data_IF_021591356271
#
_entry.id   IF_021591356271
#
_cell.length_a   1.000
_cell.length_b   1.000
_cell.length_c   1.000
_cell.angle_alpha   90.00
_cell.angle_beta   90.00
_cell.angle_gamma   90.00
#
_symmetry.space_group_name_H-M   'P 1'
#
loop_
_entity.id
_entity.type
_entity.pdbx_description
1 polymer ?
#
# COMPACT_ATOMS: atom_id res chain seq x y z
N UNK A 1 -14.27 -2.91 -21.41
CA UNK A 1 -15.67 -2.57 -21.56
C UNK A 1 -16.09 -1.30 -20.38
N UNK A 2 -15.68 -0.91 -19.08
CA UNK A 2 -16.27 -0.11 -18.13
C UNK A 2 -15.33 1.27 -18.74
N UNK A 3 -14.03 0.92 -19.00
CA UNK A 3 -13.38 2.32 -19.39
C UNK A 3 -13.76 3.01 -20.79
N UNK A 4 -14.41 2.50 -21.90
CA UNK A 4 -15.05 2.77 -23.13
C UNK A 4 -16.31 3.36 -22.91
N UNK A 5 -16.72 2.71 -21.80
CA UNK A 5 -18.52 3.43 -21.10
C UNK A 5 -18.16 4.77 -20.48
N UNK A 6 -17.39 4.89 -19.61
CA UNK A 6 -17.04 6.20 -19.02
C UNK A 6 -16.21 7.24 -19.55
N UNK A 7 -15.79 7.23 -20.92
CA UNK A 7 -15.34 8.16 -22.32
C UNK A 7 -16.13 8.19 -22.75
N UNK A 8 -17.58 7.07 -23.14
CA UNK A 8 -18.56 8.09 -24.10
C UNK A 8 -19.49 8.81 -23.42
N UNK A 9 -20.00 8.38 -21.71
CA UNK A 9 -20.80 9.32 -21.16
C UNK A 9 -19.94 10.75 -20.79
N UNK A 10 -18.42 10.87 -20.88
CA UNK A 10 -17.89 12.37 -20.78
C UNK A 10 -17.57 13.06 -21.78
N UNK A 11 -17.50 12.33 -22.91
CA UNK A 11 -17.66 12.91 -24.64
C UNK A 11 -19.41 14.01 -24.72
N UNK A 12 -20.41 12.70 -24.10
CA UNK A 12 -21.66 13.19 -24.14
C UNK A 12 -21.64 14.97 -23.33
N UNK A 13 -20.96 15.03 -21.96
CA UNK A 13 -20.84 15.73 -20.82
C UNK A 13 -20.46 16.97 -21.49
N UNK A 14 -19.23 16.38 -22.30
CA UNK A 14 -18.72 17.96 -23.06
C UNK A 14 -19.31 18.66 -23.79
N UNK A 15 -19.86 17.65 -25.16
CA UNK A 15 -20.50 17.85 -25.94
C UNK A 15 -22.11 19.06 -25.32
N UNK A 16 -22.49 18.73 -24.67
CA UNK A 16 -24.03 19.39 -24.27
C UNK A 16 -22.87 21.04 -23.63
N UNK A 17 -22.27 20.87 -22.39
CA UNK A 17 -21.61 21.83 -22.16
C UNK A 17 -20.65 22.67 -22.96
N UNK A 18 -20.28 22.32 -24.10
CA UNK A 18 -19.60 22.76 -25.04
C UNK A 18 -21.22 23.86 -26.34
N UNK A 19 -22.04 23.05 -26.35
CA UNK A 19 -23.68 23.68 -26.98
C UNK A 19 -23.86 24.82 -26.01
N UNK A 20 -23.96 24.30 -24.70
CA UNK A 20 -24.67 25.45 -23.74
C UNK A 20 -24.33 26.73 -23.75
N UNK A 21 -22.48 26.31 -23.88
CA UNK A 21 -21.42 27.99 -23.95
C UNK A 21 -21.86 28.20 -25.30
N UNK A 22 -21.66 27.94 -26.49
CA UNK A 22 -22.08 28.30 -28.00
C UNK A 22 -23.20 28.72 -28.17
N UNK A 23 -24.46 28.35 -27.18
CA UNK A 23 -26.09 28.31 -27.27
C UNK A 23 -25.88 30.06 -26.71
N UNK A 24 -25.50 30.17 -25.46
CA UNK A 24 -25.12 31.24 -24.69
C UNK A 24 -24.14 32.35 -25.70
N UNK A 25 -23.34 32.13 -26.62
CA UNK A 25 -22.60 32.90 -27.48
C UNK A 25 -23.45 33.29 -28.65
N UNK A 26 -24.14 32.52 -29.03
CA UNK A 26 -25.52 33.10 -29.85
C UNK A 26 -26.70 34.05 -29.63
N UNK A 27 -26.67 34.15 -28.37
CA UNK A 27 -27.62 34.81 -27.78
C UNK A 27 -27.44 35.84 -27.35
N UNK A 28 -26.08 36.48 -27.11
CA UNK A 28 -25.19 37.75 -27.35
C UNK A 28 -24.85 38.24 -28.94
N UNK A 29 -24.46 37.30 -29.66
CA UNK A 29 -24.48 38.37 -30.88
C UNK A 29 -25.53 38.55 -31.79
N UNK A 30 -26.52 37.50 -31.60
CA UNK A 30 -28.15 38.10 -31.78
C UNK A 30 -28.56 39.11 -31.48
N UNK A 31 -28.13 39.23 -29.85
CA UNK A 31 -28.57 41.04 -29.41
C UNK A 31 -28.04 41.88 -29.89
N UNK A 32 -26.59 41.99 -30.58
CA UNK A 32 -25.93 42.83 -31.02
C UNK A 32 -26.62 42.63 -32.11
N UNK A 33 -26.99 42.06 -33.25
CA UNK A 33 -27.56 42.55 -34.85
C UNK A 33 -28.75 42.89 -34.30
N UNK A 34 -29.80 42.78 -33.31
CA UNK A 34 -30.94 43.11 -32.92
C UNK A 34 -30.72 44.73 -31.99
N UNK A 35 -30.04 45.30 -31.86
CA UNK A 35 -29.59 46.66 -31.16
C UNK A 35 -30.52 47.97 -31.51
N UNK A 36 -30.30 47.89 -33.31
CA UNK A 36 -31.62 48.68 -33.54
C UNK A 36 -32.82 48.78 -33.76
N UNK A 37 -33.37 47.90 -33.51
CA UNK A 37 -34.71 47.33 -33.63
C UNK A 37 -35.68 46.83 -32.56
N UNK A 38 -36.37 47.30 -31.96
CA UNK A 38 -37.08 46.83 -30.69
C UNK A 38 -36.91 47.24 -29.39
N UNK A 39 -36.85 48.42 -28.38
CA UNK A 39 -37.59 48.75 -27.55
C UNK A 39 -38.99 48.13 -27.40
N UNK A 40 -38.83 46.71 -26.47
CA UNK A 40 -39.90 46.93 -25.61
C UNK A 40 -39.74 45.30 -25.56
N UNK A 41 -39.14 44.66 -24.69
CA UNK A 41 -39.17 44.07 -23.56
C UNK A 41 -38.53 43.72 -22.15
N UNK A 42 -39.20 43.98 -21.32
CA UNK A 42 -38.67 44.82 -19.94
C UNK A 42 -38.46 43.51 -18.88
N UNK A 43 -37.48 43.91 -18.27
CA UNK A 43 -37.24 42.76 -16.77
C UNK A 43 -36.67 41.33 -16.16
N UNK A 44 -35.63 41.21 -16.84
CA UNK A 44 -34.69 40.65 -16.00
C UNK A 44 -33.30 40.63 -15.62
N UNK A 45 -32.41 40.75 -16.87
CA UNK A 45 -31.45 40.97 -17.03
C UNK A 45 -30.78 42.37 -16.86
N UNK A 46 -30.47 42.54 -15.58
CA UNK A 46 -29.89 44.00 -14.63
C UNK A 46 -28.68 43.68 -13.98
N UNK A 47 -27.80 42.79 -13.88
CA UNK A 47 -26.73 42.14 -13.47
C UNK A 47 -26.23 41.55 -14.13
N UNK A 48 -25.49 41.72 -15.16
CA UNK A 48 -24.40 40.94 -16.19
C UNK A 48 -23.50 41.73 -16.27
N UNK A 49 -22.02 41.32 -15.52
CA UNK A 49 -21.32 42.77 -15.51
C UNK A 49 -20.42 42.82 -17.19
N UNK A 50 -19.51 44.01 -17.31
CA UNK A 50 -19.47 44.04 -18.63
C UNK A 50 -18.39 43.33 -19.19
N UNK A 51 -17.77 42.73 -17.91
CA UNK A 51 -16.61 41.56 -19.12
C UNK A 51 -17.41 40.32 -18.78
N UNK A 52 -18.41 40.00 -19.14
CA UNK A 52 -18.98 38.57 -18.87
C UNK A 52 -18.62 37.82 -20.48
N UNK A 53 -18.21 38.42 -21.74
CA UNK A 53 -17.98 37.76 -22.53
C UNK A 53 -16.29 37.07 -22.52
N UNK A 54 -15.42 38.10 -21.70
CA UNK A 54 -14.35 37.49 -21.61
C UNK A 54 -14.31 36.54 -20.47
N UNK A 55 -15.03 36.46 -19.31
CA UNK A 55 -15.38 35.60 -18.48
C UNK A 55 -15.60 34.48 -18.83
N UNK A 56 -16.35 34.23 -19.95
CA UNK A 56 -17.26 33.11 -20.71
C UNK A 56 -15.92 32.39 -21.39
N UNK A 57 -15.20 33.31 -21.91
CA UNK A 57 -14.25 32.81 -22.87
C UNK A 57 -12.53 32.05 -21.96
N UNK A 58 -12.52 32.74 -20.50
CA UNK A 58 -11.60 32.60 -19.91
C UNK A 58 -12.32 31.04 -19.41
N UNK A 59 -13.29 31.05 -19.21
CA UNK A 59 -14.42 29.74 -18.26
C UNK A 59 -13.68 28.82 -19.35
N UNK A 60 -14.36 29.10 -20.67
CA UNK A 60 -14.19 27.73 -21.54
C UNK A 60 -13.02 27.29 -21.82
N UNK A 61 -11.70 27.90 -21.86
CA UNK A 61 -10.64 27.71 -21.57
C UNK A 61 -10.22 26.78 -20.46
N UNK A 62 -9.91 27.20 -19.08
CA UNK A 62 -10.11 26.89 -17.68
C UNK A 62 -10.67 25.29 -18.12
N UNK A 63 -12.21 25.08 -18.15
CA UNK A 63 -13.27 23.89 -18.76
C UNK A 63 -11.94 23.06 -19.44
N UNK A 64 -11.65 23.46 -20.91
CA UNK A 64 -10.72 23.06 -21.72
C UNK A 64 -9.59 21.78 -21.07
N UNK A 65 -8.73 23.07 -20.68
CA UNK A 65 -7.21 22.85 -19.86
C UNK A 65 -7.58 21.63 -18.50
N UNK A 66 -8.79 21.77 -18.08
CA UNK A 66 -9.41 20.64 -16.65
C UNK A 66 -9.36 19.22 -17.41
N UNK A 67 -9.99 19.36 -18.79
CA UNK A 67 -10.13 18.30 -19.71
C UNK A 67 -8.92 17.55 -19.99
N UNK A 68 -8.42 18.12 -20.52
CA UNK A 68 -7.12 18.22 -21.20
C UNK A 68 -6.03 17.48 -19.96
N UNK A 69 -6.05 17.97 -18.55
CA UNK A 69 -5.32 17.41 -18.00
C UNK A 69 -5.92 16.40 -17.54
N UNK A 70 -7.07 15.86 -17.84
CA UNK A 70 -7.95 14.22 -17.04
C UNK A 70 -7.60 13.62 -18.22
N UNK A 71 -7.44 13.50 -19.62
CA UNK A 71 -6.81 12.68 -20.31
C UNK A 71 -5.46 12.22 -20.48
N UNK A 72 -4.65 13.01 -20.06
CA UNK A 72 -3.73 12.76 -19.78
C UNK A 72 -3.05 12.03 -18.55
N UNK A 73 -4.17 12.08 -17.14
CA UNK A 73 -3.77 11.63 -16.38
C UNK A 73 -4.59 10.02 -16.66
N UNK A 74 -5.52 9.66 -17.60
CA UNK A 74 -6.07 8.06 -18.14
C UNK A 74 -4.65 7.75 -18.92
N UNK A 75 -4.56 8.39 -20.00
CA UNK A 75 -3.23 8.06 -20.35
C UNK A 75 -2.04 7.08 -19.77
N UNK A 76 -2.10 8.29 -18.36
CA UNK A 76 -0.95 7.60 -17.68
C UNK A 76 -0.90 6.71 -17.14
N UNK A 77 -2.23 6.64 -16.06
CA UNK A 77 -2.62 5.29 -15.58
C UNK A 77 -2.99 3.98 -17.02
N UNK A 78 -3.27 4.30 -17.87
CA UNK A 78 -3.19 3.18 -18.86
C UNK A 78 -2.11 2.56 -19.48
N UNK A 79 -0.86 3.45 -19.58
CA UNK A 79 0.59 3.53 -19.81
C UNK A 79 1.27 2.22 -18.82
N UNK A 80 0.95 2.77 -17.59
CA UNK A 80 1.43 2.31 -15.82
C UNK A 80 0.56 0.79 -16.18
N UNK A 81 -0.40 0.70 -16.15
CA UNK A 81 -1.23 -0.38 -15.73
C UNK A 81 -0.87 -1.47 -17.03
N UNK A 82 -0.09 -1.02 -18.39
CA UNK A 82 0.29 -2.12 -19.68
C UNK A 82 1.58 -2.35 -18.63
N UNK A 83 1.92 -1.44 -18.70
CA UNK A 83 3.91 -1.63 -18.11
C UNK A 83 3.98 -2.66 -17.39
N UNK A 84 3.25 -2.40 -16.40
CA UNK A 84 3.24 -3.63 -14.77
C UNK A 84 2.31 -4.83 -15.62
N UNK A 85 1.16 -4.83 -16.66
CA UNK A 85 1.13 -6.31 -16.96
C UNK A 85 2.21 -6.79 -17.89
N UNK A 86 3.29 -6.04 -18.16
CA UNK A 86 4.40 -7.03 -18.86
C UNK A 86 5.22 -7.52 -18.30
N UNK A 87 5.48 -6.65 -17.17
CA UNK A 87 6.34 -6.97 -16.00
C UNK A 87 6.14 -7.87 -15.21
N UNK A 88 5.03 -8.18 -15.29
CA UNK A 88 4.48 -9.42 -14.20
C UNK A 88 4.67 -11.01 -15.75
N UNK A 89 3.77 -10.66 -16.66
CA UNK A 89 4.81 -11.45 -17.78
C UNK A 89 6.10 -11.95 -18.34
N UNK A 90 6.67 -10.90 -18.04
CA UNK A 90 8.14 -11.06 -17.79
C UNK A 90 9.04 -11.82 -16.79
N UNK A 91 8.30 -11.61 -15.39
CA UNK A 91 8.88 -12.20 -14.40
C UNK A 91 8.09 -13.72 -13.87
N UNK A 92 6.66 -13.91 -14.80
CA UNK A 92 6.34 -15.65 -15.09
C UNK A 92 7.03 -16.14 -16.04
N UNK A 93 7.43 -15.48 -17.07
CA UNK A 93 8.38 -16.09 -17.98
C UNK A 93 10.13 -16.75 -17.64
N UNK A 94 10.05 -15.72 -16.74
CA UNK A 94 11.40 -16.19 -16.18
C UNK A 94 11.34 -16.95 -15.10
N UNK A 95 10.21 -17.00 -14.48
CA UNK A 95 9.27 -18.90 -13.45
C UNK A 95 9.71 -19.50 -14.04
N UNK A 96 8.82 -19.37 -15.05
CA UNK A 96 8.78 -20.64 -16.41
C UNK A 96 10.11 -20.97 -17.06
N UNK A 97 11.16 -20.31 -17.14
CA UNK A 97 12.31 -20.85 -17.69
C UNK A 97 12.87 -21.72 -16.46
N UNK A 98 13.07 -21.24 -15.05
CA UNK A 98 14.03 -21.72 -14.64
C UNK A 98 13.30 -23.28 -14.01
N UNK A 99 12.06 -23.18 -13.92
CA UNK A 99 11.33 -24.57 -13.18
C UNK A 99 10.89 -25.49 -14.01
N UNK A 100 10.36 -25.04 -15.35
CA UNK A 100 9.76 -26.18 -16.21
C UNK A 100 10.50 -26.18 -17.58
N UNK A 101 10.93 -25.09 -18.14
CA UNK A 101 11.10 -25.24 -19.30
C UNK A 101 13.05 -25.92 -18.98
N UNK A 102 13.32 -27.56 -19.33
CA UNK A 102 14.37 -28.42 -19.46
C UNK A 102 15.03 -28.26 -21.47
N UNK A 103 14.25 -27.93 -22.25
CA UNK A 103 14.43 -28.23 -23.63
C UNK A 103 15.27 -26.47 -24.25
N UNK A 104 16.67 -26.68 -24.83
CA UNK A 104 17.39 -25.77 -25.42
C UNK A 104 16.54 -24.68 -26.10
N UNK A 105 15.79 -25.48 -27.45
CA UNK A 105 15.36 -24.24 -28.42
C UNK A 105 14.34 -24.13 -27.15
N UNK A 106 13.09 -24.30 -26.19
CA UNK A 106 12.38 -23.37 -25.91
C UNK A 106 12.93 -22.57 -24.69
N UNK A 107 13.80 -22.75 -23.99
CA UNK A 107 14.60 -21.72 -23.21
C UNK A 107 15.35 -20.47 -24.07
N UNK A 108 15.39 -20.86 -25.62
CA UNK A 108 15.99 -19.90 -26.11
C UNK A 108 15.01 -18.44 -26.94
N UNK A 109 14.04 -19.14 -26.84
CA UNK A 109 12.50 -18.80 -27.62
C UNK A 109 12.05 -18.39 -26.37
N UNK A 110 11.52 -18.59 -24.89
CA UNK A 110 11.59 -18.13 -23.92
C UNK A 110 11.97 -16.26 -23.68
N UNK A 111 13.40 -16.84 -23.67
CA UNK A 111 14.36 -15.60 -23.12
C UNK A 111 14.35 -14.59 -24.46
N UNK A 112 14.06 -14.78 -25.63
CA UNK A 112 14.12 -14.19 -27.00
C UNK A 112 12.66 -12.94 -26.40
N UNK A 113 11.40 -13.81 -26.02
CA UNK A 113 9.96 -13.41 -26.20
C UNK A 113 10.17 -12.31 -24.67
N UNK A 114 11.07 -12.83 -23.64
CA UNK A 114 11.42 -11.92 -22.32
C UNK A 114 12.73 -10.70 -22.42
N UNK A 115 13.14 -10.90 -23.42
CA UNK A 115 13.93 -9.64 -24.18
C UNK A 115 13.03 -8.74 -25.12
N UNK A 116 12.06 -9.04 -26.10
CA UNK A 116 11.28 -8.41 -26.66
C UNK A 116 10.18 -7.21 -25.84
N UNK A 117 9.75 -8.15 -24.60
CA UNK A 117 8.69 -7.86 -23.97
C UNK A 117 9.46 -6.56 -22.96
N UNK A 118 10.71 -6.96 -22.39
CA UNK A 118 11.47 -5.70 -21.61
C UNK A 118 11.70 -4.84 -22.43
N UNK A 119 12.08 -4.85 -24.01
CA UNK A 119 12.54 -3.79 -24.81
C UNK A 119 11.07 -2.65 -25.02
N UNK A 120 10.02 -3.51 -25.18
CA UNK A 120 8.92 -2.52 -24.73
C UNK A 120 8.61 -2.10 -23.58
N UNK A 121 8.37 -2.48 -22.26
CA UNK A 121 8.21 -2.20 -20.96
C UNK A 121 9.58 -0.92 -21.00
N UNK A 122 10.76 -1.02 -21.14
CA UNK A 122 11.82 0.33 -21.28
C UNK A 122 10.79 1.51 -22.12
N UNK A 123 10.55 1.45 -23.58
CA UNK A 123 9.51 2.29 -24.40
C UNK A 123 8.58 2.96 -23.28
N UNK A 124 7.23 2.04 -22.78
CA UNK A 124 6.57 2.42 -21.90
C UNK A 124 7.28 3.33 -20.92
N UNK A 125 8.13 2.48 -19.98
CA UNK A 125 8.94 3.42 -19.26
C UNK A 125 9.16 4.86 -19.53
N UNK A 126 9.97 4.85 -20.68
CA UNK A 126 10.12 6.49 -21.05
C UNK A 126 8.94 7.30 -21.83
N UNK A 127 7.94 6.72 -22.16
CA UNK A 127 6.69 7.01 -22.45
C UNK A 127 6.01 7.82 -21.26
N UNK A 128 5.83 6.81 -20.18
CA UNK A 128 5.29 7.50 -18.92
C UNK A 128 6.43 8.98 -18.13
N UNK A 129 7.10 8.84 -18.41
CA UNK A 129 8.24 9.76 -17.71
C UNK A 129 7.36 11.47 -18.97
N UNK A 130 7.57 10.93 -20.22
CA UNK A 130 7.20 12.06 -20.75
C UNK A 130 5.68 12.81 -20.41
N UNK A 131 4.54 11.70 -20.35
CA UNK A 131 3.44 11.89 -19.57
C UNK A 131 3.63 12.92 -18.42
N UNK A 132 4.24 12.44 -17.71
CA UNK A 132 4.65 13.27 -16.26
C UNK A 132 5.11 14.06 -16.51
N UNK A 133 6.22 14.41 -17.13
CA UNK A 133 6.46 15.46 -17.97
C UNK A 133 5.41 16.54 -18.27
N UNK A 134 4.14 16.53 -19.23
CA UNK A 134 3.03 16.93 -19.97
C UNK A 134 2.27 17.82 -18.48
N UNK A 135 2.06 16.44 -18.00
CA UNK A 135 1.54 16.87 -16.15
C UNK A 135 2.06 18.54 -15.49
N UNK A 136 3.05 17.79 -15.35
CA UNK A 136 3.64 18.92 -14.30
C UNK A 136 3.93 20.77 -15.53
N UNK A 137 4.11 20.63 -16.63
CA UNK A 137 4.11 21.89 -17.55
C UNK A 137 2.25 21.69 -17.38
N UNK A 138 1.36 21.34 -17.88
CA UNK A 138 -0.10 21.43 -17.89
C UNK A 138 -0.64 22.07 -16.51
N UNK A 139 -0.11 21.75 -15.43
CA UNK A 139 -0.30 22.33 -13.99
C UNK A 139 0.30 23.59 -13.50
N UNK A 140 1.28 24.27 -14.65
CA UNK A 140 2.45 25.37 -14.26
C UNK A 140 2.89 25.26 -12.91
N UNK A 141 3.76 23.85 -12.60
CA UNK A 141 4.73 23.58 -12.27
C UNK A 141 5.76 23.98 -12.80
N UNK A 142 5.95 23.40 -14.05
CA UNK A 142 7.04 23.39 -14.93
C UNK A 142 6.82 24.40 -15.80
N UNK A 143 7.64 25.24 -16.34
CA UNK A 143 8.05 26.46 -17.85
C UNK A 143 7.89 24.91 -19.15
N UNK A 144 6.82 25.47 -19.74
CA UNK A 144 6.61 24.80 -21.36
C UNK A 144 8.48 24.48 -21.67
N UNK A 145 9.21 25.65 -21.95
CA UNK A 145 10.32 25.28 -22.45
C UNK A 145 11.94 25.21 -21.75
N UNK A 146 11.07 23.93 -20.54
CA UNK A 146 12.54 23.56 -19.89
C UNK A 146 12.91 22.21 -20.28
N UNK A 147 14.25 22.27 -20.74
CA UNK A 147 15.00 20.92 -21.14
C UNK A 147 15.16 19.79 -19.71
N UNK A 148 15.13 18.54 -20.52
CA UNK A 148 14.79 17.31 -19.28
C UNK A 148 16.16 17.28 -18.26
N UNK A 149 17.24 18.13 -18.83
CA UNK A 149 18.40 17.40 -18.17
C UNK A 149 17.99 18.92 -16.47
N UNK A 150 17.14 19.87 -17.25
CA UNK A 150 16.64 20.68 -15.55
C UNK A 150 16.31 20.15 -14.66
N UNK A 151 15.98 19.38 -14.64
CA UNK A 151 15.36 18.18 -13.51
C UNK A 151 15.92 16.52 -12.96
N UNK A 152 16.84 17.06 -12.14
CA UNK A 152 17.71 16.01 -11.52
C UNK A 152 17.37 14.45 -11.22
N UNK A 153 16.27 15.51 -9.89
CA UNK A 153 14.98 13.90 -9.14
C UNK A 153 14.56 13.38 -9.97
N UNK A 154 13.98 14.21 -11.33
CA UNK A 154 13.26 12.63 -12.23
C UNK A 154 13.89 12.21 -12.79
N UNK A 155 14.91 12.85 -13.26
CA UNK A 155 16.14 11.63 -14.48
C UNK A 155 16.47 10.64 -13.76
N UNK A 156 17.22 10.99 -12.39
CA UNK A 156 17.68 9.79 -11.77
C UNK A 156 17.06 8.93 -11.07
N UNK A 157 15.35 8.88 -10.83
CA UNK A 157 14.30 7.74 -10.44
C UNK A 157 14.40 7.41 -12.17
N UNK A 158 13.98 8.18 -13.05
CA UNK A 158 13.98 7.43 -14.23
C UNK A 158 15.17 6.34 -14.99
N UNK A 159 16.36 6.93 -14.94
CA UNK A 159 17.37 5.98 -14.80
C UNK A 159 17.49 4.47 -14.28
N UNK A 160 16.80 5.20 -12.30
CA UNK A 160 16.77 3.86 -11.45
C UNK A 160 15.84 2.75 -11.95
N UNK A 161 15.13 3.67 -12.31
CA UNK A 161 13.49 2.47 -12.83
C UNK A 161 13.98 1.69 -14.16
N UNK A 162 15.13 2.55 -15.20
CA UNK A 162 15.56 1.60 -16.41
C UNK A 162 16.37 0.58 -16.13
N UNK A 163 17.06 1.01 -15.15
CA UNK A 163 18.83 0.17 -14.79
C UNK A 163 17.76 -0.83 -13.98
N UNK A 164 17.00 -0.98 -13.20
CA UNK A 164 16.18 -1.78 -12.79
C UNK A 164 15.32 -3.02 -13.73
N UNK A 165 14.53 -2.03 -14.60
CA UNK A 165 13.66 -3.18 -15.50
C UNK A 165 14.78 -3.68 -16.86
N UNK A 166 16.03 -2.67 -16.92
CA UNK A 166 16.96 -3.92 -17.89
C UNK A 166 17.52 -4.77 -17.34
N UNK A 167 17.77 -5.43 -16.07
CA UNK A 167 17.94 -6.49 -16.08
C UNK A 167 17.46 -7.67 -15.95
N UNK A 168 17.74 -8.45 -17.28
CA UNK A 168 17.51 -9.92 -17.71
C UNK A 168 18.68 -10.59 -18.08
N UNK A 169 18.36 -11.98 -18.27
CA UNK A 169 19.57 -13.02 -18.88
C UNK A 169 18.97 -12.82 -20.26
N UNK A 170 20.14 -12.86 -21.14
CA UNK A 170 20.72 -12.07 -22.64
C UNK A 170 19.76 -13.84 -23.09
N UNK A 171 19.37 -13.79 -24.23
CA UNK A 171 19.10 -15.48 -25.15
C UNK A 171 20.60 -15.48 -25.63
N UNK A 172 20.89 -16.95 -25.29
CA UNK A 172 22.13 -17.39 -25.76
C UNK A 172 23.18 -17.32 -24.75
N UNK A 173 23.13 -16.96 -23.80
CA UNK A 173 23.93 -17.16 -22.49
C UNK A 173 23.41 -18.85 -21.83
N UNK A 174 25.01 -19.82 -21.70
CA UNK A 174 24.81 -20.88 -21.49
C UNK A 174 25.94 -20.90 -20.56
N UNK A 175 26.18 -21.43 -19.25
CA UNK A 175 27.02 -20.90 -18.60
C UNK A 175 26.68 -21.01 -16.80
N UNK A 176 28.20 -21.24 -16.68
CA UNK A 176 27.39 -21.38 -15.00
C UNK A 176 28.82 -20.67 -14.08
N UNK A 177 28.55 -19.63 -12.93
CA UNK A 177 29.66 -19.57 -12.69
C UNK A 177 29.85 -19.87 -10.64
N UNK A 178 30.62 -20.33 -10.76
CA UNK A 178 31.67 -20.29 -9.40
C UNK A 178 31.44 -19.78 -8.19
N UNK A 179 30.60 -19.93 -7.00
CA UNK A 179 31.02 -19.10 -5.75
C UNK A 179 31.52 -19.86 -4.85
N UNK A 180 32.22 -18.77 -3.94
CA UNK A 180 33.03 -19.44 -3.00
C UNK A 180 32.82 -18.69 -1.78
N UNK A 181 32.06 -18.84 -0.51
CA UNK A 181 31.63 -18.33 0.89
C UNK A 181 32.74 -18.35 1.77
N UNK A 182 33.31 -17.85 2.40
CA UNK A 182 33.79 -17.58 3.88
C UNK A 182 33.00 -18.06 4.19
N UNK A 183 33.06 -18.91 5.27
CA UNK A 183 31.89 -19.15 6.53
C UNK A 183 32.80 -19.33 8.07
N UNK A 184 33.88 -19.98 8.57
CA UNK A 184 34.19 -20.22 9.61
C UNK A 184 35.78 -20.45 9.34
N UNK A 185 36.56 -20.14 10.76
CA UNK A 185 38.00 -20.91 10.80
C UNK A 185 38.24 -22.26 11.75
N UNK A 186 38.98 -23.04 10.86
CA UNK A 186 39.16 -24.49 11.57
C UNK A 186 40.56 -24.92 12.00
N UNK A 187 41.00 -24.59 13.50
CA UNK A 187 41.94 -25.19 14.23
C UNK A 187 42.03 -26.84 14.26
N UNK A 188 41.13 -27.70 13.77
CA UNK A 188 40.55 -29.28 13.94
C UNK A 188 41.55 -29.53 12.14
N UNK A 189 41.51 -28.79 11.42
CA UNK A 189 41.51 -28.92 10.01
C UNK A 189 40.79 -29.64 9.48
N UNK A 190 39.41 -29.93 9.57
CA UNK A 190 38.49 -30.64 9.26
C UNK A 190 37.34 -29.74 8.99
N UNK A 191 36.14 -29.62 8.18
CA UNK A 191 35.42 -29.30 8.24
C UNK A 191 33.84 -30.20 7.95
N UNK A 192 32.98 -29.71 8.39
CA UNK A 192 31.72 -31.18 8.42
C UNK A 192 31.06 -30.54 6.78
N UNK A 193 30.57 -31.85 6.00
CA UNK A 193 29.98 -31.76 4.95
C UNK A 193 28.59 -30.73 5.32
N UNK A 194 28.54 -29.74 4.60
CA UNK A 194 28.95 -29.79 2.99
C UNK A 194 30.26 -29.07 2.34
N UNK A 195 30.94 -28.29 3.76
CA UNK A 195 31.78 -27.26 3.39
C UNK A 195 33.41 -28.08 3.27
N UNK A 196 34.24 -27.13 2.59
CA UNK A 196 35.42 -27.65 2.35
C UNK A 196 36.76 -26.85 3.20
N UNK A 197 38.08 -27.77 3.56
CA UNK A 197 38.76 -26.92 3.91
C UNK A 197 40.10 -25.77 3.17
N UNK A 198 40.20 -24.82 2.96
CA UNK A 198 41.54 -24.26 2.58
C UNK A 198 41.29 -23.13 3.75
N UNK A 199 43.27 -22.76 3.04
CA UNK A 199 44.17 -22.14 4.26
C UNK A 199 43.65 -21.90 5.49
N UNK A 200 43.26 -23.16 6.29
CA UNK A 200 42.81 -23.03 7.64
C UNK A 200 40.93 -22.66 7.88
N UNK A 201 41.13 -22.64 7.27
CA UNK A 201 39.27 -21.83 6.68
C UNK A 201 38.03 -22.96 6.28
N UNK A 202 36.98 -23.20 6.80
CA UNK A 202 35.81 -23.71 5.77
C UNK A 202 34.90 -22.41 5.21
N UNK A 203 35.39 -22.84 3.80
CA UNK A 203 34.36 -22.40 2.92
C UNK A 203 33.46 -23.37 1.85
N UNK A 204 32.04 -22.79 1.57
CA UNK A 204 31.21 -23.01 0.99
C UNK A 204 31.50 -22.74 -0.42
N UNK A 205 31.59 -23.65 -1.15
CA UNK A 205 32.15 -23.94 -2.72
C UNK A 205 30.55 -24.60 -3.67
N UNK A 206 30.04 -23.88 -4.55
CA UNK A 206 28.80 -24.08 -5.12
C UNK A 206 29.32 -23.04 -6.71
N UNK A 207 28.30 -23.68 -7.57
CA UNK A 207 28.68 -23.51 -8.84
C UNK A 207 26.68 -23.25 -9.43
N UNK A 208 26.75 -21.74 -9.74
CA UNK A 208 25.66 -21.03 -9.87
C UNK A 208 25.11 -20.93 -11.22
N UNK A 209 24.24 -21.63 -12.17
CA UNK A 209 23.63 -20.95 -13.71
C UNK A 209 23.31 -19.65 -13.68
N UNK A 210 23.59 -19.18 -14.73
CA UNK A 210 23.43 -18.03 -15.17
C UNK A 210 21.87 -17.20 -15.06
N UNK A 211 21.17 -18.73 -15.08
CA UNK A 211 19.27 -18.47 -14.95
C UNK A 211 18.88 -17.75 -13.97
N UNK A 212 20.18 -17.54 -12.73
CA UNK A 212 19.88 -17.29 -11.17
C UNK A 212 19.82 -15.81 -11.08
N UNK A 213 20.40 -15.11 -12.42
CA UNK A 213 20.28 -13.93 -12.37
C UNK A 213 18.70 -13.43 -13.21
N UNK A 214 18.36 -13.93 -13.07
CA UNK A 214 16.54 -14.03 -13.76
C UNK A 214 15.85 -13.30 -12.22
N UNK A 215 16.35 -14.10 -11.52
CA UNK A 215 15.73 -13.78 -9.66
C UNK A 215 15.62 -12.13 -9.58
N UNK A 216 16.88 -11.36 -10.30
CA UNK A 216 16.72 -9.81 -10.28
C UNK A 216 15.45 -9.73 -10.90
N UNK A 217 14.94 -10.25 -11.90
CA UNK A 217 13.88 -9.80 -12.50
C UNK A 217 12.52 -9.37 -11.69
N UNK A 218 12.26 -10.20 -10.43
CA UNK A 218 11.65 -10.27 -9.06
C UNK A 218 11.63 -8.36 -8.41
N UNK A 219 12.62 -7.67 -8.69
CA UNK A 219 12.57 -6.06 -8.32
C UNK A 219 11.45 -5.40 -9.33
N UNK A 220 10.91 -6.00 -10.71
CA UNK A 220 9.82 -5.73 -11.24
C UNK A 220 8.91 -5.22 -10.33
N UNK A 221 8.42 -5.71 -9.46
CA UNK A 221 7.51 -6.11 -8.54
C UNK A 221 6.86 -4.46 -8.25
N UNK A 222 8.14 -3.84 -7.38
CA UNK A 222 7.75 -2.55 -7.65
C UNK A 222 6.56 -1.10 -7.92
N UNK A 223 6.32 -1.74 -9.36
CA UNK A 223 4.90 -1.63 -9.94
C UNK A 223 3.64 -1.54 -9.94
N UNK A 224 3.21 -2.79 -8.80
CA UNK A 224 2.15 -3.49 -8.30
C UNK A 224 1.65 -2.60 -7.12
N UNK A 225 2.39 -1.68 -6.42
CA UNK A 225 1.37 -0.43 -5.56
C UNK A 225 1.78 0.66 -6.61
N UNK A 226 1.91 0.62 -7.79
CA UNK A 226 1.45 1.95 -8.50
C UNK A 226 0.18 1.42 -9.22
N UNK A 227 -0.05 0.02 -9.85
CA UNK A 227 -1.22 -0.41 -10.15
C UNK A 227 -2.79 -0.58 -9.13
N UNK A 228 -2.25 -0.89 -8.12
CA UNK A 228 -3.26 -0.33 -6.72
C UNK A 228 -3.43 0.85 -6.66
N UNK A 229 -2.81 1.62 -6.94
CA UNK A 229 -3.39 3.29 -6.86
C UNK A 229 -4.10 3.43 -7.91
N UNK A 230 -3.84 3.50 -8.97
CA UNK A 230 -4.48 3.32 -10.88
C UNK A 230 -5.60 2.39 -10.70
N UNK A 231 -5.60 1.35 -10.09
CA UNK A 231 -7.49 1.17 -10.08
C UNK A 231 -7.99 1.57 -9.08
N UNK A 232 -7.53 1.93 -7.80
CA UNK A 232 -9.10 2.35 -6.87
C UNK A 232 -9.10 3.92 -7.46
N UNK A 233 -10.21 3.90 -6.69
CA UNK A 233 -11.00 5.76 -7.37
C UNK A 233 -10.33 6.85 -6.79
N UNK A 234 -9.06 6.70 -5.90
CA UNK A 234 -8.50 7.70 -5.51
C UNK A 234 -7.48 8.74 -6.61
N UNK A 235 -7.09 8.04 -7.83
CA UNK A 235 -6.63 8.01 -8.57
C UNK A 235 -7.40 8.82 -9.38
N UNK A 236 -8.50 9.41 -9.40
CA UNK A 236 -9.23 10.42 -10.34
C UNK A 236 -8.61 12.06 -10.23
N UNK A 237 -8.85 12.74 -11.37
CA UNK A 237 -8.50 13.92 -11.22
C UNK A 237 -9.28 14.88 -9.89
N UNK A 238 -10.19 14.62 -10.23
CA UNK A 238 -11.32 15.21 -8.32
C UNK A 238 -10.33 15.29 -7.09
N UNK A 239 -10.02 13.32 -6.83
CA UNK A 239 -8.99 13.55 -6.13
C UNK A 239 -7.81 14.53 -5.96
N UNK A 240 -7.12 14.69 -7.48
CA UNK A 240 -6.02 15.82 -7.21
C UNK A 240 -5.80 17.10 -7.56
N UNK A 241 -7.34 17.41 -7.67
CA UNK A 241 -8.04 18.71 -7.22
C UNK A 241 -7.78 18.53 -5.94
N UNK A 242 -8.91 18.30 -5.39
CA UNK A 242 -9.33 18.06 -3.58
C UNK A 242 -7.67 17.99 -3.21
N UNK A 243 -6.79 17.42 -3.23
CA UNK A 243 -5.48 17.20 -3.23
C UNK A 243 -4.35 18.23 -3.44
N UNK A 244 -4.38 18.75 -4.33
CA UNK A 244 -3.93 20.46 -4.11
C UNK A 244 -4.45 21.35 -3.39
N UNK A 245 -5.34 21.44 -3.30
CA UNK A 245 -6.51 22.45 -2.50
C UNK A 245 -5.83 22.33 -0.43
N UNK A 246 -5.71 20.92 -0.31
CA UNK A 246 -5.44 20.49 0.77
C UNK A 246 -3.81 20.16 0.84
N UNK A 247 -3.38 20.48 -0.12
CA UNK A 247 -1.55 20.48 -0.15
C UNK A 247 -1.13 18.86 0.30
N UNK A 248 -1.55 17.97 -0.50
CA UNK A 248 -1.60 16.67 0.10
C UNK A 248 -1.46 15.66 -1.55
N UNK A 249 -0.58 15.03 -1.87
CA UNK A 249 0.29 14.17 -3.23
C UNK A 249 -0.51 12.95 -3.36
N UNK A 250 -1.77 13.20 -3.45
CA UNK A 250 -2.49 12.15 -4.19
C UNK A 250 -1.81 11.37 -5.29
N UNK A 251 -1.21 11.25 -5.80
CA UNK A 251 -0.53 10.56 -6.98
C UNK A 251 0.70 9.54 -6.61
N UNK A 252 0.92 9.96 -4.83
CA UNK A 252 1.87 9.09 -4.53
C UNK A 252 1.41 7.92 -4.24
N UNK A 253 1.60 6.33 -4.32
CA UNK A 253 1.46 5.05 -3.98
C UNK A 253 0.80 4.97 -2.60
N UNK A 254 2.25 5.44 -1.69
CA UNK A 254 1.56 5.39 -0.75
C UNK A 254 0.50 5.90 -0.23
N UNK A 255 -0.05 7.14 -0.26
CA UNK A 255 -0.85 7.62 -0.18
C UNK A 255 -2.42 6.80 -0.07
N UNK A 256 -2.35 6.49 -1.67
CA UNK A 256 -3.44 4.90 -1.59
C UNK A 256 -3.23 3.72 -0.61
N UNK A 257 -1.87 3.43 -0.91
CA UNK A 257 -1.28 2.36 0.42
C UNK A 257 -2.26 2.68 2.07
N UNK A 258 -2.30 3.45 2.42
CA UNK A 258 -2.93 4.31 3.35
C UNK A 258 -4.30 4.48 3.35
N UNK A 259 -5.00 4.56 2.17
CA UNK A 259 -6.09 4.54 2.21
C UNK A 259 -6.96 3.18 2.65
N UNK A 260 -6.39 2.52 1.18
CA UNK A 260 -7.01 1.16 1.69
C UNK A 260 -6.43 0.77 2.75
N UNK A 261 -5.19 0.81 3.71
CA UNK A 261 -5.17 0.08 5.08
C UNK A 261 -6.10 0.58 5.87
N UNK A 262 -6.62 1.84 5.67
CA UNK A 262 -8.21 2.07 6.34
C UNK A 262 -8.80 1.81 6.49
N UNK A 263 -9.58 1.31 4.79
CA UNK A 263 -10.88 1.06 4.07
C UNK A 263 -11.30 -0.39 4.39
N UNK A 264 -10.11 -0.96 3.90
CA UNK A 264 -10.00 -2.55 4.01
C UNK A 264 -8.91 -2.87 4.34
N UNK A 265 -8.56 -2.98 5.77
CA UNK A 265 -6.92 -3.50 6.29
C UNK A 265 -6.95 -5.10 6.20
N UNK A 266 -7.99 -5.96 6.65
CA UNK A 266 -7.72 -7.15 6.30
C UNK A 266 -7.22 -8.08 5.18
N UNK A 267 -8.03 -7.07 3.51
CA UNK A 267 -7.60 -7.40 2.35
C UNK A 267 -6.89 -7.47 1.78
N UNK A 268 -6.14 -6.22 2.42
CA UNK A 268 -4.95 -5.81 1.66
C UNK A 268 -3.33 -6.48 2.86
N UNK A 269 -3.69 -6.55 4.12
CA UNK A 269 -2.78 -7.60 4.74
C UNK A 269 -2.73 -8.38 4.25
N UNK A 270 -4.07 -9.33 3.92
CA UNK A 270 -3.88 -10.77 3.50
C UNK A 270 -3.35 -10.59 2.14
N UNK A 271 -3.31 -10.22 0.82
CA UNK A 271 -2.75 -9.99 -0.05
C UNK A 271 -0.99 -9.66 -0.05
N UNK A 272 -0.52 -9.00 0.71
CA UNK A 272 0.80 -8.70 0.68
C UNK A 272 1.63 -9.61 1.46
N UNK A 273 0.67 -10.58 2.85
CA UNK A 273 0.89 -11.40 3.18
C UNK A 273 1.64 -12.58 2.23
N UNK A 274 0.49 -12.99 1.61
CA UNK A 274 0.70 -14.26 0.62
C UNK A 274 1.64 -13.68 -0.55
N UNK A 275 1.42 -13.03 -1.21
CA UNK A 275 2.49 -11.97 -2.36
C UNK A 275 4.16 -12.27 -1.68
N UNK A 276 4.32 -11.41 -0.37
CA UNK A 276 5.53 -11.78 0.16
C UNK A 276 6.03 -13.58 0.47
N UNK A 277 5.33 -13.87 1.02
CA UNK A 277 5.19 -15.36 1.39
C UNK A 277 5.81 -16.54 -0.20
N UNK A 278 5.09 -16.25 -1.33
CA UNK A 278 5.50 -16.71 -2.80
C UNK A 278 6.50 -16.30 -2.80
N UNK A 279 6.51 -15.16 -3.40
CA UNK A 279 7.99 -14.00 -3.73
C UNK A 279 9.11 -14.75 -3.10
N UNK A 280 9.63 -14.93 -1.55
CA UNK A 280 10.73 -14.80 -0.68
C UNK A 280 10.84 -16.12 -0.62
N UNK A 281 9.26 -17.21 -0.86
CA UNK A 281 9.52 -18.73 -1.12
C UNK A 281 10.52 -19.07 -2.15
N UNK A 282 9.76 -18.77 -3.69
CA UNK A 282 10.30 -18.69 -4.32
C UNK A 282 11.74 -18.68 -4.48
N UNK A 283 12.31 -17.25 -4.14
CA UNK A 283 13.21 -16.53 -4.67
C UNK A 283 14.54 -17.71 -3.47
N UNK A 284 13.95 -18.06 -2.29
CA UNK A 284 14.73 -18.97 -1.52
C UNK A 284 15.34 -20.18 -2.09
N UNK A 285 14.31 -20.65 -2.94
CA UNK A 285 14.23 -22.21 -3.54
C UNK A 285 15.29 -21.82 -4.81
N UNK A 286 15.29 -21.14 -5.20
CA UNK A 286 16.26 -20.68 -6.28
C UNK A 286 17.69 -20.89 -5.62
N UNK A 287 17.72 -19.71 -5.11
CA UNK A 287 19.32 -19.73 -4.26
C UNK A 287 19.63 -20.46 -3.48
N UNK A 288 18.52 -21.73 -2.96
CA UNK A 288 19.31 -22.47 -1.85
C UNK A 288 19.59 -24.26 -2.97
N UNK A 289 18.78 -24.31 -3.76
CA UNK A 289 18.60 -25.49 -4.87
C UNK A 289 20.03 -25.95 -5.26
N UNK A 290 20.96 -25.68 -5.49
CA UNK A 290 22.67 -26.28 -5.59
C UNK A 290 23.48 -26.64 -4.12
N UNK A 291 22.76 -26.31 -3.33
CA UNK A 291 23.60 -26.58 -1.86
C UNK A 291 22.80 -27.21 -0.84
N UNK A 292 21.68 -27.22 -0.91
CA UNK A 292 20.61 -27.52 0.22
C UNK A 292 19.28 -28.46 -0.66
N UNK A 293 19.66 -29.83 -0.36
CA UNK A 293 18.37 -30.63 -1.09
C UNK A 293 17.27 -30.54 -0.26
N UNK A 294 17.08 -30.27 1.16
CA UNK A 294 16.25 -29.71 2.17
C UNK A 294 15.48 -28.50 1.82
N UNK A 295 16.19 -28.02 0.67
CA UNK A 295 15.09 -26.64 0.53
C UNK A 295 15.12 -26.53 -1.12
N UNK A 296 15.44 -27.52 -1.64
CA UNK A 296 15.44 -27.68 -2.73
C UNK A 296 13.94 -27.79 -3.65
N UNK A 297 12.94 -28.72 -3.00
CA UNK A 297 11.58 -28.67 -2.94
C UNK A 297 10.60 -27.07 -2.32
N UNK A 298 10.13 -27.15 -3.53
CA UNK A 298 8.81 -25.49 -3.41
C UNK A 298 8.56 -25.75 -2.01
N UNK A 299 7.93 -26.60 -1.24
CA UNK A 299 6.81 -27.06 -0.14
C UNK A 299 7.62 -26.54 1.07
N UNK A 300 8.97 -26.87 1.17
CA UNK A 300 9.78 -26.57 2.14
C UNK A 300 10.33 -25.46 2.45
N UNK A 301 10.57 -24.72 1.41
CA UNK A 301 10.72 -23.24 1.22
C UNK A 301 9.89 -22.30 1.95
N UNK A 302 8.64 -22.76 1.25
CA UNK A 302 7.21 -22.08 1.31
C UNK A 302 6.80 -22.27 3.30
N UNK A 303 6.85 -23.66 3.74
CA UNK A 303 6.83 -24.22 5.48
C UNK A 303 7.63 -23.11 5.79
N UNK A 304 9.33 -23.20 5.61
CA UNK A 304 10.64 -21.97 6.46
C UNK A 304 9.68 -20.41 6.39
N UNK A 305 9.65 -20.01 5.15
CA UNK A 305 9.22 -18.79 5.34
C UNK A 305 7.85 -18.53 5.54
N UNK A 306 7.05 -19.39 5.99
CA UNK A 306 5.85 -19.10 6.67
C UNK A 306 6.15 -19.27 8.00
N UNK A 307 6.76 -19.89 8.65
CA UNK A 307 7.16 -20.16 10.15
C UNK A 307 7.93 -19.15 10.19
N UNK A 308 9.15 -18.69 9.65
CA UNK A 308 9.89 -16.88 9.59
C UNK A 308 8.89 -15.87 10.06
N UNK A 309 8.04 -15.96 8.88
CA UNK A 309 6.96 -14.60 9.04
C UNK A 309 6.05 -14.40 10.11
N UNK A 310 5.73 -15.80 10.69
CA UNK A 310 5.21 -15.79 11.74
C UNK A 310 5.93 -15.96 13.14
N UNK A 311 7.20 -15.88 12.97
CA UNK A 311 8.22 -15.77 14.33
C UNK A 311 8.35 -16.86 15.24
N UNK A 312 7.93 -17.78 14.36
CA UNK A 312 8.11 -19.61 14.93
C UNK A 312 9.67 -20.33 15.15
N UNK A 313 9.99 -20.06 13.80
CA UNK A 313 11.18 -20.75 13.61
C UNK A 313 11.94 -22.37 14.21
N UNK A 314 11.47 -22.85 14.00
CA UNK A 314 11.67 -24.57 14.53
C UNK A 314 13.04 -24.68 14.34
N UNK A 315 13.82 -24.25 13.15
CA UNK A 315 14.96 -24.45 12.91
C UNK A 315 15.56 -26.03 12.51
N UNK A 316 14.37 -26.85 12.16
CA UNK A 316 13.92 -28.21 11.33
C UNK A 316 15.40 -28.02 9.88
N UNK A 317 14.83 -26.60 9.28
CA UNK A 317 15.23 -26.68 7.64
C UNK A 317 15.88 -25.18 8.30
N UNK A 318 17.08 -24.82 7.27
CA UNK A 318 17.46 -23.66 7.65
C UNK A 318 18.22 -22.86 6.26
N UNK A 319 18.78 -21.97 5.35
CA UNK A 319 19.57 -21.32 4.55
C UNK A 319 20.87 -21.55 5.12
N UNK A 320 21.78 -22.04 4.01
CA UNK A 320 23.33 -22.39 4.04
C UNK A 320 23.99 -21.49 3.68
N UNK A 321 23.49 -21.01 2.29
CA UNK A 321 24.00 -20.14 1.42
C UNK A 321 23.58 -18.20 2.32
N UNK A 322 24.84 -17.56 1.79
CA UNK A 322 24.31 -15.81 2.45
C UNK A 322 23.40 -15.33 1.84
N UNK A 323 22.96 -15.74 0.86
CA UNK A 323 21.96 -15.20 -0.36
C UNK A 323 20.55 -15.12 -0.41
N UNK A 324 20.63 -16.27 0.19
CA UNK A 324 19.46 -17.38 1.14
C UNK A 324 19.32 -16.45 2.46
N UNK A 325 20.29 -16.78 3.41
CA UNK A 325 19.93 -15.67 4.37
C UNK A 325 19.27 -14.45 4.33
N UNK A 326 20.05 -13.47 3.62
CA UNK A 326 19.48 -12.55 3.46
C UNK A 326 18.43 -12.36 2.99
N UNK A 327 17.89 -12.88 1.86
CA UNK A 327 16.67 -12.89 1.30
C UNK A 327 15.71 -13.71 2.64
N UNK A 328 15.90 -14.72 3.63
CA UNK A 328 15.12 -14.60 4.40
C UNK A 328 14.64 -13.48 5.66
N UNK A 329 16.13 -13.05 5.43
CA UNK A 329 16.23 -11.93 7.18
C UNK A 329 15.00 -10.86 6.30
N UNK A 330 15.40 -10.21 5.28
CA UNK A 330 13.99 -9.29 4.65
C UNK A 330 13.07 -9.61 4.25
N UNK A 331 12.74 -10.27 3.46
CA UNK A 331 11.61 -11.19 2.78
C UNK A 331 10.48 -12.07 3.65
N UNK A 332 11.29 -12.55 4.76
CA UNK A 332 10.62 -13.74 5.90
C UNK A 332 10.27 -12.81 7.16
N UNK A 333 11.80 -12.22 7.87
CA UNK A 333 11.57 -11.72 9.39
C UNK A 333 10.73 -10.37 9.26
N UNK A 334 11.75 -9.09 8.68
CA UNK A 334 11.54 -8.02 8.76
C UNK A 334 9.78 -8.14 7.74
N UNK A 335 9.63 -8.71 6.89
CA UNK A 335 8.28 -8.15 6.13
C UNK A 335 7.22 -8.92 6.93
N UNK A 336 7.40 -10.40 7.81
CA UNK A 336 6.69 -10.78 8.65
C UNK A 336 6.09 -9.66 9.76
N UNK A 337 7.33 -9.40 10.64
CA UNK A 337 7.35 -8.37 11.32
C UNK A 337 6.41 -7.02 11.13
N UNK A 338 6.62 -6.37 10.17
CA UNK A 338 6.03 -5.56 9.65
C UNK A 338 4.19 -6.02 9.20
N UNK A 339 4.13 -7.03 8.87
CA UNK A 339 2.61 -7.33 8.51
C UNK A 339 1.98 -7.98 10.17
N UNK A 340 2.55 -8.26 10.93
CA UNK A 340 2.00 -8.60 12.61
C UNK A 340 1.59 -7.31 12.94
N UNK A 341 2.97 -6.09 12.99
CA UNK A 341 2.41 -5.10 13.30
C UNK A 341 1.42 -4.02 12.65
N UNK A 342 1.20 -4.71 11.78
CA UNK A 342 0.29 -3.21 10.57
C UNK A 342 -1.13 -4.29 11.22
N UNK A 343 -1.44 -5.63 10.97
CA UNK A 343 -2.70 -6.61 11.82
C UNK A 343 -3.19 -6.20 13.24
N UNK A 344 -2.25 -5.93 14.05
CA UNK A 344 -2.37 -5.33 15.15
C UNK A 344 -3.01 -3.97 15.26
N UNK A 345 -2.38 -3.24 14.78
CA UNK A 345 -2.90 -2.29 14.61
C UNK A 345 -4.12 -1.99 13.64
N UNK A 346 -4.54 -2.66 12.96
CA UNK A 346 -5.59 -2.71 12.43
C UNK A 346 -6.64 -3.57 13.22
N UNK A 347 -6.36 -4.32 13.77
CA UNK A 347 -7.60 -4.90 15.15
C UNK A 347 -8.14 -4.03 15.93
N UNK A 348 -6.97 -3.21 16.73
CA UNK A 348 -6.93 -2.20 17.46
C UNK A 348 -7.83 -1.07 17.07
N UNK A 349 -7.50 -0.88 15.90
CA UNK A 349 -8.71 -0.02 15.08
C UNK A 349 -10.36 -0.09 15.08
N UNK A 350 -10.45 -1.56 14.80
CA UNK A 350 -11.47 -2.30 14.94
C UNK A 350 -12.53 -2.42 15.75
N UNK A 351 -11.17 -2.76 16.73
CA UNK A 351 -11.83 -2.83 18.39
C UNK A 351 -12.12 -1.24 19.20
N UNK A 352 -11.42 -0.32 18.53
CA UNK A 352 -11.79 1.47 18.72
C UNK A 352 -13.54 1.30 18.73
N UNK A 353 -14.13 1.75 19.85
CA UNK A 353 -15.37 2.57 20.08
C UNK A 353 -15.83 3.04 19.35
N UNK A 354 -16.77 4.00 18.29
CA UNK A 354 -17.33 5.11 17.96
C UNK A 354 -18.16 5.89 19.05
N UNK A 355 -17.90 7.15 19.10
CA UNK A 355 -18.18 7.81 20.10
C UNK A 355 -19.73 7.89 20.29
N UNK A 356 -20.35 7.24 19.33
CA UNK A 356 -21.76 6.90 19.69
C UNK A 356 -21.72 6.18 20.83
N UNK A 357 -21.34 4.49 20.47
CA UNK A 357 -20.36 3.62 21.40
C UNK A 357 -20.37 3.71 22.92
N UNK A 358 -19.44 4.96 22.93
CA UNK A 358 -19.08 5.43 24.36
C UNK A 358 -19.85 5.99 24.58
N UNK A 359 -20.75 7.16 24.18
CA UNK A 359 -22.10 7.79 24.81
C UNK A 359 -23.32 6.71 25.21
N UNK A 360 -23.72 5.72 24.31
CA UNK A 360 -24.06 4.74 24.95
C UNK A 360 -24.37 3.79 26.25
N UNK A 361 -22.58 3.34 26.26
CA UNK A 361 -22.33 3.01 27.14
C UNK A 361 -22.03 3.62 28.62
N UNK A 362 -21.74 4.54 27.91
CA UNK A 362 -21.99 6.06 29.70
C UNK A 362 -22.93 6.08 29.77
N UNK A 363 -24.54 6.35 29.23
CA UNK A 363 -25.94 6.13 29.70
C UNK A 363 -26.29 4.92 30.14
N UNK A 364 -25.49 3.50 29.79
CA UNK A 364 -26.27 2.54 30.54
C UNK A 364 -25.14 2.47 31.91
N UNK A 365 -24.05 3.02 31.81
CA UNK A 365 -23.29 2.72 33.64
C UNK A 365 -23.83 4.16 34.22
N UNK A 366 -24.52 4.88 33.61
CA UNK A 366 -25.60 5.89 34.79
C UNK A 366 -26.80 5.49 35.42
N UNK A 367 -27.64 4.26 34.54
CA UNK A 367 -28.51 3.66 34.97
C UNK A 367 -28.40 2.57 35.77
N UNK A 368 -27.13 1.88 35.34
CA UNK A 368 -26.59 1.20 36.73
C UNK A 368 -26.30 1.56 38.23
N UNK A 369 -25.78 2.91 38.31
CA UNK A 369 -25.10 3.74 38.99
C UNK A 369 -26.77 4.15 39.93
N UNK A 370 -27.57 4.51 39.42
CA UNK A 370 -28.87 4.92 39.66
C UNK A 370 -29.70 3.37 40.45
N UNK A 371 -29.44 2.32 39.98
CA UNK A 371 -30.14 1.58 40.77
C UNK A 371 -29.39 0.86 41.52
N UNK A 372 -27.84 0.65 41.84
CA UNK A 372 -27.40 0.58 42.67
C UNK A 372 -27.51 1.98 43.65
N UNK A 373 -27.30 2.82 43.29
CA UNK A 373 -27.59 3.73 44.88
C UNK A 373 -29.01 3.88 45.37
N UNK A 374 -29.88 3.49 44.44
CA UNK A 374 -31.29 3.06 45.04
C UNK A 374 -31.27 1.50 46.00
N UNK A 375 -30.80 0.81 45.93
CA UNK A 375 -30.50 -0.06 46.59
C UNK A 375 -29.67 0.00 47.89
N UNK A 376 -29.06 0.64 47.90
CA UNK A 376 -27.89 0.95 48.48
C UNK A 376 -28.41 1.85 49.46
N UNK A 377 -29.23 2.73 49.36
CA UNK A 377 -30.22 4.02 50.07
C UNK A 377 -31.54 2.64 50.65
N UNK A 378 -32.33 2.35 49.65
CA UNK A 378 -33.01 0.86 50.64
C UNK A 378 -32.40 0.27 51.52
N UNK A 379 -30.89 -0.47 51.45
CA UNK A 379 -30.41 -1.11 52.60
C UNK A 379 -30.00 -0.38 54.17
N UNK A 380 -29.65 0.88 53.60
CA UNK A 380 -29.18 1.87 54.53
C UNK A 380 -30.46 2.21 55.45
N UNK A 381 -31.48 2.61 54.63
CA UNK A 381 -32.69 3.33 55.42
C UNK A 381 -33.12 1.38 56.27
N UNK A 382 -33.38 0.71 55.86
CA UNK A 382 -33.91 -0.80 56.68
C UNK A 382 -32.90 -1.18 57.64
N UNK A 383 -31.70 -0.68 57.47
CA UNK A 383 -30.70 -1.07 58.00
C UNK A 383 -30.76 0.08 59.35
N UNK A 384 -30.83 1.21 59.79
CA UNK A 384 -31.02 2.15 60.01
C UNK A 384 -32.65 1.94 61.36
N UNK A 385 -33.39 1.75 60.49
CA UNK A 385 -34.73 1.47 61.22
C UNK A 385 -34.19 0.25 61.69
N UNK A 386 -34.02 -1.48 61.45
CA UNK A 386 -33.69 -2.36 62.36
C UNK A 386 -33.09 -2.13 63.66
N UNK A 387 -31.82 -1.46 63.43
CA UNK A 387 -31.11 -0.30 65.02
C UNK A 387 -32.38 0.24 65.58
N UNK A 388 -32.78 0.80 65.35
CA UNK A 388 -33.95 1.67 66.04
C UNK A 388 -35.00 1.10 67.00
N UNK A 389 -35.44 -0.10 66.38
CA UNK A 389 -36.54 -1.06 66.84
C UNK A 389 -35.76 -2.06 67.88
N UNK A 390 -34.35 -2.26 67.85
CA UNK A 390 -33.92 -2.82 68.53
C UNK A 390 -32.97 -2.37 69.53
N UNK A 391 -33.29 -1.21 69.02
CA UNK A 391 -32.71 -0.06 70.57
C UNK A 391 -33.63 -0.01 71.83
N UNK A 392 -33.64 -0.37 72.91
CA UNK A 392 -34.35 -0.53 74.42
C UNK A 392 -34.12 0.44 75.01
N UNK A 393 -34.75 1.45 75.33
CA UNK A 393 -34.48 2.61 76.13
C UNK A 393 -34.20 2.32 77.63
N UNK A 394 -32.60 2.89 77.80
CA UNK A 394 -32.23 2.23 79.57
C UNK A 394 -31.05 1.50 78.86
N UNK A 395 -30.73 1.08 77.75
CA UNK A 395 -29.49 0.65 77.63
C UNK A 395 -28.49 1.40 76.37
N UNK A 396 -27.85 2.43 77.42
CA UNK A 396 -26.81 3.22 77.04
C UNK A 396 -25.49 2.30 75.87
N UNK A 397 -25.86 3.12 74.61
CA UNK A 397 -24.90 2.14 73.97
C UNK A 397 -23.59 2.50 73.89
N UNK A 398 -23.25 3.70 74.74
CA UNK A 398 -22.05 4.26 74.80
C UNK A 398 -20.92 3.81 76.02
N UNK A 399 -21.97 2.80 76.65
CA UNK A 399 -21.13 2.69 77.99
C UNK A 399 -19.95 1.33 77.75
N UNK A 400 -20.05 0.79 76.44
CA UNK A 400 -19.95 -0.68 76.10
C UNK A 400 -18.72 -0.49 75.50
N UNK A 401 -17.90 0.86 74.44
CA UNK A 401 -16.96 0.65 73.64
C UNK A 401 -15.86 1.00 74.47
N UNK A 402 -15.81 0.76 76.15
CA UNK A 402 -14.62 0.96 76.83
C UNK A 402 -13.81 -0.29 77.35
N UNK A 403 -14.78 -1.58 77.39
CA UNK A 403 -14.17 -3.09 77.78
C UNK A 403 -13.73 -3.89 76.56
N UNK A 404 -14.19 -3.29 75.11
CA UNK A 404 -13.95 -3.68 74.06
C UNK A 404 -12.62 -3.57 73.67
N UNK A 405 -12.10 -2.21 73.53
CA UNK A 405 -10.98 -1.83 73.38
C UNK A 405 -9.94 -2.44 73.77
N UNK A 406 -9.80 -3.03 74.97
CA UNK A 406 -9.03 -3.84 75.48
C UNK A 406 -8.39 -5.27 74.60
N UNK A 407 -9.88 -6.01 74.40
CA UNK A 407 -9.42 -7.30 73.47
C UNK A 407 -9.18 -6.88 72.50
N UNK A 408 -9.36 -5.66 71.33
CA UNK A 408 -9.36 -5.76 70.10
C UNK A 408 -7.68 -5.24 70.14
N UNK A 409 -7.02 -4.74 71.19
CA UNK A 409 -5.60 -4.61 70.94
C UNK A 409 -4.20 -5.88 71.50
N UNK A 410 -5.45 -6.61 71.64
CA UNK A 410 -4.44 -8.11 71.71
C UNK A 410 -4.21 -8.89 70.69
N UNK A 411 -5.29 -8.74 69.43
CA UNK A 411 -5.48 -9.46 68.34
C UNK A 411 -5.21 -8.83 67.27
N UNK A 412 -4.39 -7.71 67.42
CA UNK A 412 -3.66 -6.89 66.12
C UNK A 412 -2.58 -7.15 66.70
N UNK A 413 -2.03 -7.55 67.52
CA UNK A 413 -0.63 -7.98 67.78
C UNK A 413 0.15 -9.44 67.99
N UNK A 414 -0.50 -9.93 67.62
CA UNK A 414 -0.46 -11.40 67.17
C UNK A 414 -0.02 -12.29 66.26
#
# INVERSE_FOLDING_TARGET
MLVRRKSSRLEEERQAVEQQVEDAFKLQSAGNEASDVALLRRNSSAYLPPNLGDNLRVAKHVIQDVYSLQELYERQHFVENVACAIAMTGVLLVILDNEYVVNKSSKLALRIANSVLTKILLSLIGWRFILERRILVRRNVLPPNVTVFRMPKQLMQLALELAVCFIIVPPGTDGSFEVREWKYFTDDGSCGAPFVVRDGSCYLEYVYPFEILGLFSLLRLYMIPRVIRNVSSFASYHTSYLGALHRVDTMTPLFAIKCFLQSHPFRLLLAAFSGTLVITSYALAIVEAPVNPNLAPLSNTVWLVALTMATIGYGDVVPVTTAGQVLLVFGGMVAGILLIAALSAALFALLRLDDRDKRFIHSLRLQQYDCELNQACASTIQTAWRRFHEFKPGTHPYRKRKENSVLFREMLFA
#
